data_IF_933905650448
#
_entry.id   IF_933905650448
#
_cell.length_a   1.000
_cell.length_b   1.000
_cell.length_c   1.000
_cell.angle_alpha   90.00
_cell.angle_beta   90.00
_cell.angle_gamma   90.00
#
_symmetry.space_group_name_H-M   'P 1'
#
loop_
_entity.id
_entity.type
_entity.pdbx_description
1 polymer ?
#
# COMPACT_ATOMS: atom_id res chain seq x y z
N UNK A 1 6.60 15.05 0.49
CA UNK A 1 5.38 13.79 0.89
C UNK A 1 3.93 14.93 0.20
N UNK A 2 3.71 14.16 -0.71
CA UNK A 2 2.08 14.67 -1.16
C UNK A 2 0.93 14.45 -0.41
N UNK A 3 1.08 14.64 1.16
CA UNK A 3 -0.25 14.96 1.55
C UNK A 3 -1.10 13.68 1.21
N UNK A 4 -0.59 12.39 0.96
CA UNK A 4 -1.91 11.41 0.23
C UNK A 4 -2.34 10.67 1.66
N UNK A 5 -3.80 11.19 1.92
CA UNK A 5 -4.35 10.36 3.31
C UNK A 5 -4.85 9.23 3.13
N UNK A 6 -5.42 8.53 4.13
CA UNK A 6 -6.20 6.90 3.90
C UNK A 6 -7.05 6.82 2.50
N UNK A 7 -7.52 8.29 1.99
CA UNK A 7 -8.61 8.71 0.82
C UNK A 7 -7.81 8.40 -0.41
N UNK A 8 -6.59 9.34 -0.38
CA UNK A 8 -5.78 9.15 -1.67
C UNK A 8 -5.37 7.82 -1.88
N UNK A 9 -4.72 6.88 -0.49
CA UNK A 9 -4.55 5.23 -0.72
C UNK A 9 -5.49 4.61 -1.59
N UNK A 10 -6.68 4.95 -0.59
CA UNK A 10 -7.86 4.27 -1.10
C UNK A 10 -8.13 4.44 -2.73
N UNK A 11 -8.02 5.48 -3.25
CA UNK A 11 -8.75 6.45 -4.72
C UNK A 11 -7.25 5.35 -5.35
N UNK A 12 -5.86 5.35 -5.26
CA UNK A 12 -5.23 4.86 -6.05
C UNK A 12 -5.54 2.87 -6.11
N UNK A 13 -5.76 2.46 -4.80
CA UNK A 13 -6.05 1.08 -4.42
C UNK A 13 -7.64 0.72 -5.23
N UNK A 14 -7.96 1.89 -6.34
CA UNK A 14 -9.54 1.67 -7.07
C UNK A 14 -9.41 1.68 -8.44
N UNK A 15 -8.31 2.26 -8.46
CA UNK A 15 -7.51 2.81 -9.87
C UNK A 15 -7.17 1.41 -10.66
N UNK A 16 -8.14 1.47 -11.75
CA UNK A 16 -8.16 0.39 -12.38
C UNK A 16 -7.14 0.66 -13.57
N UNK A 17 -6.31 1.47 -13.72
CA UNK A 17 -5.25 2.29 -14.76
C UNK A 17 -3.81 1.76 -13.93
N UNK A 18 -3.62 1.04 -13.07
CA UNK A 18 -2.93 0.60 -12.21
C UNK A 18 -1.90 -0.25 -12.02
N UNK A 19 -2.90 -1.64 -12.70
CA UNK A 19 -3.26 -2.99 -12.75
C UNK A 19 -1.62 -3.73 -13.86
N UNK A 20 -1.03 -2.04 -14.14
CA UNK A 20 0.56 -2.98 -15.49
C UNK A 20 1.36 -2.59 -14.01
N UNK A 21 1.51 -1.67 -13.12
CA UNK A 21 1.96 -1.06 -11.86
C UNK A 21 2.93 -1.76 -10.92
N UNK A 22 4.26 -1.44 -11.20
CA UNK A 22 5.59 -2.61 -10.85
C UNK A 22 5.73 -2.05 -9.39
N UNK A 23 6.16 -0.94 -9.51
CA UNK A 23 6.67 -0.19 -8.05
C UNK A 23 5.91 0.99 -7.50
N UNK A 24 5.85 1.30 -6.90
CA UNK A 24 4.48 2.44 -5.81
C UNK A 24 5.80 2.63 -4.26
N UNK A 25 5.67 4.29 -5.09
CA UNK A 25 6.41 4.67 -3.94
C UNK A 25 5.65 5.62 -3.24
N UNK A 26 5.52 5.40 -1.81
CA UNK A 26 4.34 6.56 -0.77
C UNK A 26 5.19 6.94 0.26
N UNK A 27 6.00 6.49 0.18
CA UNK A 27 7.22 7.22 1.29
C UNK A 27 6.63 8.67 1.66
N UNK A 28 6.42 9.15 3.32
CA UNK A 28 6.31 10.37 3.62
C UNK A 28 4.86 10.98 3.77
N UNK A 29 3.78 10.23 3.54
CA UNK A 29 2.56 10.98 3.43
C UNK A 29 2.18 10.87 4.48
N UNK A 30 0.35 10.52 4.90
CA UNK A 30 -0.08 10.87 5.97
C UNK A 30 -1.21 9.00 5.68
N UNK A 31 -0.85 8.12 5.28
CA UNK A 31 -1.18 6.88 4.86
C UNK A 31 -1.78 6.52 6.61
N UNK A 32 -2.53 5.72 7.04
CA UNK A 32 -2.72 4.94 8.24
C UNK A 32 -3.60 3.96 7.81
N UNK A 33 -3.63 3.37 8.55
CA UNK A 33 -4.41 1.66 8.71
C UNK A 33 -5.21 1.23 7.78
N UNK A 34 -6.06 2.03 7.80
CA UNK A 34 -7.24 2.01 6.85
C UNK A 34 -6.92 2.10 5.41
N UNK A 35 -6.09 2.86 4.95
CA UNK A 35 -5.41 3.24 3.87
C UNK A 35 -4.53 2.24 3.16
N UNK A 36 -3.66 1.65 4.39
CA UNK A 36 -2.93 0.55 4.01
C UNK A 36 -4.18 -0.89 3.80
N UNK A 37 -4.97 -1.18 4.50
CA UNK A 37 -6.20 -1.89 3.91
C UNK A 37 -6.76 -2.30 2.81
N UNK A 38 -7.09 -0.84 2.29
CA UNK A 38 -7.15 -0.41 0.34
C UNK A 38 -6.40 -0.77 0.22
N UNK A 39 -5.18 -0.32 0.03
CA UNK A 39 -4.11 -0.58 -1.30
C UNK A 39 -3.97 -2.39 -0.42
N UNK A 40 -4.20 -3.22 0.44
CA UNK A 40 -4.23 -4.26 0.51
C UNK A 40 -5.32 -5.63 -0.12
N UNK A 41 -6.52 -4.85 -0.59
CA UNK A 41 -7.31 -5.17 -1.18
C UNK A 41 -7.51 -4.82 -2.37
N UNK A 42 -6.48 -4.70 -2.76
CA UNK A 42 -6.35 -4.04 -4.47
C UNK A 42 -6.20 -5.13 -5.47
N UNK A 43 -7.47 -4.87 -6.19
CA UNK A 43 -6.83 -5.97 -7.61
C UNK A 43 -6.40 -5.60 -8.67
N UNK A 44 -6.29 -3.94 -8.50
CA UNK A 44 -5.65 -3.16 -9.41
C UNK A 44 -4.14 -2.92 -9.36
N UNK A 45 -3.94 -3.33 -7.68
CA UNK A 45 -2.29 -3.49 -7.54
C UNK A 45 -1.38 -4.87 -7.44
N UNK A 46 -2.39 -5.96 -7.83
CA UNK A 46 -2.09 -7.66 -8.25
C UNK A 46 -0.49 -7.52 -8.66
N UNK A 47 -0.24 -6.77 -9.44
CA UNK A 47 1.30 -6.77 -10.41
C UNK A 47 2.35 -6.27 -9.52
N UNK A 48 1.87 -5.80 -8.40
CA UNK A 48 3.00 -4.48 -7.50
C UNK A 48 4.12 -5.53 -6.90
N UNK A 49 5.25 -5.15 -7.38
CA UNK A 49 6.54 -5.86 -7.25
C UNK A 49 6.78 -5.39 -5.62
N UNK A 50 6.66 -4.05 -5.88
CA UNK A 50 7.61 -2.72 -4.00
C UNK A 50 6.54 -1.80 -4.15
N UNK A 51 6.15 -1.86 -3.03
CA UNK A 51 5.31 -0.90 -2.20
C UNK A 51 6.00 -0.13 -0.78
N UNK A 52 6.02 1.33 -0.78
CA UNK A 52 7.19 1.76 -0.03
C UNK A 52 6.08 2.83 0.49
N UNK A 53 5.84 2.71 2.08
CA UNK A 53 5.20 3.51 2.83
C UNK A 53 6.10 3.65 4.32
N UNK A 54 7.40 4.01 3.92
CA UNK A 54 8.06 4.42 5.34
C UNK A 54 7.27 6.27 5.35
N UNK A 55 7.35 6.69 6.30
CA UNK A 55 7.05 8.06 7.12
C UNK A 55 5.99 7.92 6.52
N UNK A 56 4.63 7.16 7.49
CA UNK A 56 3.24 7.02 7.06
C UNK A 56 3.03 6.92 8.28
N UNK A 57 1.91 6.75 8.46
CA UNK A 57 0.79 6.33 9.73
C UNK A 57 0.42 5.04 10.08
N UNK A 58 0.55 4.08 9.66
CA UNK A 58 0.78 3.05 9.32
C UNK A 58 0.84 2.14 10.70
N UNK A 59 -0.24 1.23 11.14
CA UNK A 59 -0.08 0.93 12.76
C UNK A 59 -0.06 -0.43 12.48
N UNK A 60 -0.21 -1.61 13.51
CA UNK A 60 -0.27 -2.86 13.31
C UNK A 60 -1.06 -3.48 12.62
N UNK A 61 -2.30 -2.62 12.70
CA UNK A 61 -3.32 -3.42 11.86
C UNK A 61 -2.96 -2.99 10.29
N UNK A 62 -3.08 -1.85 9.69
CA UNK A 62 -2.51 -1.84 8.26
C UNK A 62 -1.27 -2.86 8.09
N UNK A 63 -0.33 -2.97 8.72
CA UNK A 63 0.79 -3.70 8.46
C UNK A 63 0.38 -5.14 8.23
N UNK A 64 -0.67 -5.70 9.26
CA UNK A 64 -1.08 -7.20 9.35
C UNK A 64 -1.95 -7.13 7.71
N UNK A 65 -2.47 -6.56 7.65
CA UNK A 65 -3.27 -6.21 5.99
C UNK A 65 -2.68 -6.23 4.56
N UNK A 66 -1.52 -5.74 5.31
CA UNK A 66 -0.63 -6.06 3.85
C UNK A 66 0.31 -7.12 3.81
N UNK A 67 0.58 -7.88 4.72
CA UNK A 67 0.87 -8.90 5.11
C UNK A 67 0.38 -10.40 4.82
N UNK A 68 -1.04 -10.14 5.12
CA UNK A 68 -2.20 -11.06 4.73
C UNK A 68 -2.97 -10.81 3.42
N UNK A 69 -2.57 -9.97 2.59
CA UNK A 69 -2.85 -9.80 1.61
C UNK A 69 -2.83 -10.94 0.75
N UNK A 70 -4.10 -11.01 0.07
CA UNK A 70 -4.41 -12.15 -0.95
C UNK A 70 -4.02 -11.66 -2.12
N UNK A 71 -4.00 -10.33 -2.69
CA UNK A 71 -4.54 -9.68 -3.65
C UNK A 71 -2.31 -9.49 -4.34
N UNK A 72 -1.61 -8.98 -3.27
CA UNK A 72 -0.42 -8.50 -3.43
C UNK A 72 0.65 -9.60 -3.55
N UNK A 73 -0.12 -10.29 -4.42
CA UNK A 73 0.98 -11.67 -4.42
C UNK A 73 2.32 -11.60 -5.57
N UNK A 74 2.54 -10.67 -5.55
CA UNK A 74 3.69 -10.44 -6.49
C UNK A 74 4.71 -9.78 -5.68
N UNK A 75 4.32 -8.91 -4.39
CA UNK A 75 4.80 -8.58 -3.43
C UNK A 75 6.07 -9.08 -3.11
N UNK A 76 7.03 -8.31 -2.99
CA UNK A 76 8.88 -9.42 -3.36
C UNK A 76 9.35 -8.63 -1.21
N UNK A 77 8.56 -9.29 -0.55
CA UNK A 77 9.21 -8.87 0.69
C UNK A 77 8.28 -7.72 1.10
N UNK A 78 7.47 -7.42 1.97
CA UNK A 78 6.87 -6.37 2.76
C UNK A 78 8.23 -6.10 3.22
N UNK A 79 8.91 -4.72 2.95
CA UNK A 79 10.31 -4.72 3.97
C UNK A 79 9.84 -3.50 5.03
N UNK A 80 9.15 -4.57 5.63
CA UNK A 80 9.04 -4.08 7.23
C UNK A 80 10.49 -3.86 7.93
N UNK A 81 10.83 -2.74 7.17
CA UNK A 81 12.45 -2.17 7.57
C UNK A 81 11.81 -1.59 8.99
N UNK A 82 12.24 -1.61 10.17
CA UNK A 82 11.82 -1.23 11.47
C UNK A 82 10.62 -0.28 11.64
N UNK A 83 9.61 -0.93 12.41
CA UNK A 83 8.67 -0.32 13.07
C UNK A 83 9.81 0.35 14.77
#
# INVERSE_FOLDING_TARGET
GNRITDLGAKALADSKNLDQLKKLNLNFNFIGDLGAKAIAKSLYLANLESLKLGQNRVGKAGAKALKESNTLVNLMHPIFGFY
#
